data_IF_063171691504
#
_entry.id   IF_063171691504
#
_cell.length_a   1.000
_cell.length_b   1.000
_cell.length_c   1.000
_cell.angle_alpha   90.00
_cell.angle_beta   90.00
_cell.angle_gamma   90.00
#
_symmetry.space_group_name_H-M   'P 1'
#
loop_
_entity.id
_entity.type
_entity.pdbx_description
1 polymer ?
#
# COMPACT_ATOMS: atom_id res chain seq x y z
N UNK A 1 9.57 -67.21 11.51
CA UNK A 1 10.64 -67.78 12.09
C UNK A 1 11.86 -66.53 11.64
N UNK A 2 12.29 -66.07 12.29
CA UNK A 2 12.33 -64.68 13.30
C UNK A 2 13.12 -63.89 12.08
N UNK A 3 12.90 -62.65 11.91
CA UNK A 3 14.07 -61.83 10.93
C UNK A 3 14.38 -60.89 12.21
N UNK A 4 16.02 -61.34 12.48
CA UNK A 4 16.68 -60.63 13.46
C UNK A 4 17.61 -59.27 12.21
N UNK A 5 16.75 -58.15 12.33
CA UNK A 5 17.08 -57.11 11.22
C UNK A 5 17.84 -56.69 11.92
N UNK A 6 19.73 -57.20 12.40
CA UNK A 6 20.14 -55.85 12.69
C UNK A 6 21.47 -55.87 11.64
N UNK A 7 21.28 -54.32 11.06
CA UNK A 7 21.95 -53.81 10.62
C UNK A 7 23.07 -52.84 10.90
N UNK A 8 24.00 -53.60 10.64
CA UNK A 8 25.96 -52.83 10.92
C UNK A 8 25.29 -51.59 10.72
N UNK A 9 25.59 -51.32 12.04
CA UNK A 9 25.83 -49.99 12.61
C UNK A 9 27.31 -49.43 12.33
N UNK A 10 27.50 -49.54 10.88
CA UNK A 10 29.26 -49.40 10.14
C UNK A 10 29.37 -47.74 10.13
N UNK A 11 29.62 -46.86 11.47
CA UNK A 11 29.71 -45.60 11.93
C UNK A 11 31.16 -45.94 10.98
N UNK A 12 31.00 -45.00 9.65
CA UNK A 12 32.20 -44.63 9.33
C UNK A 12 32.41 -43.42 9.92
N UNK A 13 33.40 -43.75 10.11
CA UNK A 13 34.45 -42.52 10.73
C UNK A 13 35.10 -41.53 9.61
N UNK A 14 34.19 -40.68 9.58
CA UNK A 14 34.48 -39.51 8.81
C UNK A 14 35.53 -38.53 8.93
N UNK A 15 36.49 -39.35 10.08
CA UNK A 15 37.75 -38.63 10.52
C UNK A 15 38.81 -39.61 9.42
N UNK A 16 38.23 -40.46 8.67
CA UNK A 16 39.57 -41.17 7.87
C UNK A 16 39.68 -40.78 6.31
N UNK A 17 38.32 -40.00 5.67
CA UNK A 17 37.91 -39.58 4.46
C UNK A 17 38.82 -38.53 4.58
N UNK A 18 38.25 -37.62 4.99
CA UNK A 18 38.54 -36.24 5.52
C UNK A 18 39.15 -35.15 6.66
N UNK A 19 40.39 -35.74 6.96
CA UNK A 19 40.81 -35.39 8.24
C UNK A 19 40.93 -33.44 8.35
N UNK A 20 40.42 -33.02 7.35
CA UNK A 20 40.38 -31.81 7.38
C UNK A 20 39.42 -31.01 7.40
N UNK A 21 38.03 -31.72 7.43
CA UNK A 21 36.72 -31.63 7.62
C UNK A 21 36.26 -32.07 8.90
N UNK A 22 37.01 -33.00 9.48
CA UNK A 22 36.46 -33.40 11.09
C UNK A 22 37.20 -32.06 12.17
N UNK A 23 37.75 -30.79 11.77
CA UNK A 23 38.10 -29.84 12.79
C UNK A 23 36.88 -28.48 12.17
N UNK A 24 36.40 -28.73 11.33
CA UNK A 24 34.89 -27.92 10.97
C UNK A 24 34.17 -28.36 12.02
N UNK A 25 33.83 -26.91 12.45
CA UNK A 25 32.02 -26.76 13.66
C UNK A 25 31.49 -27.07 12.60
N UNK A 26 30.35 -28.32 12.93
CA UNK A 26 29.34 -28.73 12.23
C UNK A 26 28.18 -27.93 12.89
N UNK A 27 27.91 -26.77 12.12
CA UNK A 27 27.22 -25.78 12.90
C UNK A 27 25.62 -26.08 11.41
N UNK A 28 24.78 -27.17 12.55
CA UNK A 28 23.38 -27.68 11.51
C UNK A 28 22.99 -26.15 11.35
N UNK A 29 22.94 -25.71 10.14
CA UNK A 29 22.01 -24.47 9.61
C UNK A 29 20.60 -24.28 10.05
N UNK A 30 19.90 -25.88 10.17
CA UNK A 30 18.67 -26.32 10.46
C UNK A 30 17.97 -26.72 11.47
N UNK A 31 19.17 -26.84 12.76
CA UNK A 31 18.95 -26.84 13.79
C UNK A 31 18.74 -25.67 14.91
N UNK A 32 17.91 -25.67 15.95
CA UNK A 32 17.62 -24.63 17.10
C UNK A 32 19.39 -24.26 17.21
N UNK A 33 19.34 -23.30 17.57
CA UNK A 33 19.96 -22.56 18.71
C UNK A 33 20.65 -23.28 19.98
N UNK A 34 21.76 -23.02 20.24
CA UNK A 34 22.10 -23.43 21.83
C UNK A 34 21.14 -23.11 22.81
N UNK A 35 20.92 -21.80 22.75
CA UNK A 35 19.54 -21.10 23.39
C UNK A 35 18.15 -21.37 23.54
N UNK A 36 17.57 -22.15 22.14
CA UNK A 36 16.35 -21.81 22.20
C UNK A 36 15.71 -22.81 23.02
N UNK A 37 15.66 -24.21 23.52
CA UNK A 37 15.30 -24.59 24.76
C UNK A 37 15.30 -24.43 26.17
N UNK A 38 16.67 -23.28 26.54
CA UNK A 38 16.68 -22.69 27.50
C UNK A 38 15.40 -21.35 27.35
N UNK A 39 15.20 -20.42 26.76
CA UNK A 39 14.14 -19.26 26.36
C UNK A 39 12.98 -20.44 26.40
N UNK A 40 12.78 -21.06 25.46
CA UNK A 40 11.58 -21.90 25.53
C UNK A 40 11.01 -22.18 27.37
N UNK A 41 12.09 -23.01 27.65
CA UNK A 41 12.13 -23.63 29.19
C UNK A 41 11.63 -22.17 29.92
N UNK A 42 12.48 -21.23 30.10
CA UNK A 42 12.30 -20.10 31.18
C UNK A 42 10.86 -19.48 30.49
N UNK A 43 10.67 -19.54 29.47
CA UNK A 43 9.25 -19.03 29.26
C UNK A 43 7.94 -20.08 29.94
N UNK A 44 8.40 -20.88 29.63
CA UNK A 44 7.00 -22.01 29.88
C UNK A 44 7.25 -21.85 31.65
N UNK A 45 8.51 -21.81 32.76
CA UNK A 45 8.59 -21.81 33.63
C UNK A 45 7.82 -20.68 34.08
N UNK A 46 8.32 -18.91 33.95
CA UNK A 46 7.23 -17.79 34.00
C UNK A 46 5.71 -18.51 33.93
N UNK A 47 5.25 -19.27 32.66
CA UNK A 47 3.50 -19.06 32.84
C UNK A 47 3.12 -20.02 33.50
N UNK A 48 3.88 -20.93 34.14
CA UNK A 48 3.64 -21.77 35.12
C UNK A 48 3.53 -20.82 36.40
N UNK A 49 4.41 -20.48 36.95
CA UNK A 49 4.26 -19.27 37.98
C UNK A 49 2.95 -18.71 37.76
N UNK A 50 2.90 -17.99 36.73
CA UNK A 50 1.83 -16.41 36.60
C UNK A 50 0.49 -18.00 36.85
N UNK A 51 0.40 -18.65 36.47
CA UNK A 51 -0.54 -19.27 37.01
C UNK A 51 -1.37 -20.35 37.84
N UNK A 52 -0.13 -20.54 39.05
CA UNK A 52 -0.03 -20.72 40.59
C UNK A 52 -0.18 -19.39 41.15
N UNK A 53 0.22 -18.51 41.17
CA UNK A 53 0.15 -17.01 41.38
C UNK A 53 -1.27 -16.63 41.25
N UNK A 54 -2.42 -16.79 39.99
CA UNK A 54 -3.51 -16.26 39.37
C UNK A 54 -4.34 -17.20 40.78
N UNK A 55 -4.52 -18.62 41.18
CA UNK A 55 -4.75 -20.04 41.32
C UNK A 55 -5.20 -19.60 42.37
N UNK A 56 -3.79 -19.01 43.51
CA UNK A 56 -3.81 -18.31 44.70
C UNK A 56 -4.45 -16.98 45.05
N UNK A 57 -4.14 -15.84 44.45
CA UNK A 57 -4.53 -14.47 44.25
C UNK A 57 -6.22 -14.49 44.12
N UNK A 58 -6.60 -14.85 42.62
CA UNK A 58 -7.96 -14.41 41.97
C UNK A 58 -8.05 -15.94 41.50
N UNK A 59 -8.67 -16.85 41.83
CA UNK A 59 -9.20 -18.14 41.75
C UNK A 59 -10.46 -17.67 40.85
N UNK A 60 -11.18 -16.64 40.63
CA UNK A 60 -12.71 -16.60 39.70
C UNK A 60 -12.17 -16.06 38.63
N UNK A 61 -10.61 -15.22 38.27
CA UNK A 61 -10.14 -15.08 36.88
C UNK A 61 -9.65 -15.81 36.25
N UNK A 62 -9.33 -17.12 36.95
CA UNK A 62 -8.53 -18.90 35.96
C UNK A 62 -10.07 -19.05 35.62
N UNK A 63 -11.00 -18.91 35.94
CA UNK A 63 -12.64 -19.25 35.60
C UNK A 63 -12.98 -18.87 34.90
N UNK A 64 -12.42 -17.63 34.35
CA UNK A 64 -13.22 -16.51 33.37
C UNK A 64 -13.06 -17.55 31.59
N UNK A 65 -14.13 -17.61 30.95
CA UNK A 65 -13.97 -18.10 29.42
C UNK A 65 -13.08 -17.11 29.10
N UNK A 66 -12.02 -17.75 28.48
CA UNK A 66 -11.18 -16.96 27.07
C UNK A 66 -12.05 -16.64 26.03
N UNK A 67 -12.68 -15.80 25.97
CA UNK A 67 -13.31 -15.15 24.45
C UNK A 67 -12.52 -14.22 24.13
N UNK A 68 -12.35 -14.04 22.53
CA UNK A 68 -11.91 -12.85 22.13
C UNK A 68 -12.79 -11.50 21.88
N UNK A 69 -13.32 -10.47 22.58
CA UNK A 69 -13.82 -9.37 22.22
C UNK A 69 -13.78 -8.95 21.28
N UNK A 70 -12.75 -8.39 20.69
CA UNK A 70 -12.42 -7.98 19.48
C UNK A 70 -12.39 -8.69 17.85
N UNK A 71 -13.37 -9.47 17.74
CA UNK A 71 -13.88 -9.88 16.49
C UNK A 71 -14.85 -8.95 15.57
N UNK A 72 -14.30 -9.02 14.38
CA UNK A 72 -15.40 -8.58 13.90
C UNK A 72 -16.25 -9.18 12.98
N UNK A 73 -18.12 -8.57 12.62
CA UNK A 73 -18.28 -9.30 12.05
C UNK A 73 -17.87 -10.47 10.36
N UNK A 74 -19.03 -11.22 9.78
CA UNK A 74 -18.39 -11.15 8.89
C UNK A 74 -18.32 -10.29 7.85
N UNK A 75 -17.52 -10.53 6.46
CA UNK A 75 -17.71 -9.43 5.64
C UNK A 75 -17.54 -8.35 5.65
N UNK A 76 -16.77 -7.64 6.81
CA UNK A 76 -16.58 -6.17 7.19
C UNK A 76 -15.65 -5.47 6.70
N UNK A 77 -14.58 -5.95 6.01
CA UNK A 77 -13.77 -5.53 5.32
C UNK A 77 -13.91 -5.84 3.66
N UNK A 78 -15.50 -6.42 3.05
CA UNK A 78 -16.14 -6.19 2.23
C UNK A 78 -16.83 -5.56 1.77
N UNK A 79 -17.88 -5.02 2.91
CA UNK A 79 -18.47 -3.91 3.06
C UNK A 79 -18.06 -2.47 3.10
N UNK A 80 -16.84 -2.88 3.69
CA UNK A 80 -16.22 -1.32 4.26
C UNK A 80 -16.02 -0.50 3.26
N UNK A 81 -15.36 -0.56 2.10
CA UNK A 81 -14.94 0.38 0.79
C UNK A 81 -16.80 0.95 0.58
N UNK A 82 -18.02 0.14 0.21
CA UNK A 82 -19.20 0.05 -0.15
C UNK A 82 -19.36 1.51 1.13
N UNK A 83 -19.22 0.88 2.48
CA UNK A 83 -20.24 2.12 3.42
C UNK A 83 -19.23 3.05 3.60
N UNK A 84 -17.97 3.30 3.21
CA UNK A 84 -17.09 4.69 3.15
C UNK A 84 -17.37 5.51 1.97
N UNK A 85 -17.74 4.86 0.74
CA UNK A 85 -18.12 5.54 -0.60
C UNK A 85 -19.32 5.93 -0.13
N UNK A 86 -20.45 5.84 0.37
CA UNK A 86 -21.70 6.09 0.56
C UNK A 86 -21.47 7.26 1.28
N UNK A 87 -20.89 7.10 2.47
CA UNK A 87 -20.52 8.45 3.69
C UNK A 87 -19.83 9.79 3.30
N UNK A 88 -19.12 9.63 2.21
CA UNK A 88 -18.12 10.37 0.95
C UNK A 88 -18.71 11.09 0.57
N UNK A 89 -19.93 10.17 -0.26
CA UNK A 89 -20.19 11.11 -1.55
C UNK A 89 -22.07 11.40 -1.16
N UNK A 90 -22.32 11.06 0.06
CA UNK A 90 -23.68 11.57 0.84
C UNK A 90 -23.38 12.78 1.46
N UNK A 91 -22.67 13.38 2.28
CA UNK A 91 -21.51 14.33 2.30
C UNK A 91 -21.85 15.26 1.47
N UNK A 92 -21.73 15.56 0.39
CA UNK A 92 -21.17 15.84 -0.14
C UNK A 92 -22.72 16.60 -1.21
N UNK A 93 -23.63 17.68 -0.39
CA UNK A 93 -24.68 18.74 -1.07
C UNK A 93 -24.09 19.08 -2.33
N UNK A 94 -24.98 18.20 -3.30
CA UNK A 94 -25.09 18.15 -4.53
C UNK A 94 -25.89 19.52 -4.84
N UNK A 95 -25.55 20.93 -4.58
CA UNK A 95 -26.36 22.24 -4.85
C UNK A 95 -26.21 22.13 -6.53
N UNK A 96 -27.75 21.60 -6.69
CA UNK A 96 -28.30 21.61 -8.25
C UNK A 96 -27.44 22.98 -9.07
N UNK A 97 -26.86 23.13 -10.07
CA UNK A 97 -26.50 23.94 -10.95
C UNK A 97 -27.31 24.50 -11.15
N UNK A 98 -28.72 24.08 -11.40
CA UNK A 98 -29.96 25.12 -11.78
C UNK A 98 -30.62 25.59 -10.57
N UNK A 99 -30.55 25.73 -9.29
CA UNK A 99 -30.68 26.43 -8.25
C UNK A 99 -30.07 27.49 -8.18
N UNK A 100 -28.30 27.37 -7.96
CA UNK A 100 -27.37 28.41 -8.36
C UNK A 100 -27.95 29.53 -9.63
N UNK A 101 -28.24 28.65 -10.74
CA UNK A 101 -28.50 29.75 -12.02
C UNK A 101 -30.00 30.52 -11.70
N UNK A 102 -30.76 29.71 -11.02
CA UNK A 102 -32.00 30.51 -10.50
C UNK A 102 -31.86 31.26 -9.90
N UNK A 103 -30.84 31.83 -9.14
CA UNK A 103 -30.53 32.95 -8.04
C UNK A 103 -30.11 34.28 -9.07
N UNK A 104 -29.34 33.85 -10.00
CA UNK A 104 -29.27 34.76 -11.03
C UNK A 104 -30.44 35.58 -11.67
N UNK A 105 -31.43 34.69 -11.55
CA UNK A 105 -32.71 35.88 -12.60
C UNK A 105 -33.85 35.96 -11.47
N UNK A 106 -33.24 36.00 -10.08
CA UNK A 106 -34.07 36.69 -9.29
C UNK A 106 -33.86 38.49 -9.19
N UNK A 107 -35.28 39.14 -9.21
CA UNK A 107 -35.05 40.48 -9.68
C UNK A 107 -34.27 41.75 -8.99
N UNK A 108 -33.24 40.92 -8.15
CA UNK A 108 -32.15 41.28 -7.18
C UNK A 108 -30.70 41.74 -8.25
N UNK A 109 -30.76 40.47 -9.43
CA UNK A 109 -29.46 40.57 -9.40
C UNK A 109 -29.15 40.65 -10.69
N UNK A 110 -30.48 41.00 -12.00
CA UNK A 110 -30.37 41.20 -13.64
C UNK A 110 -29.82 42.51 -13.88
N UNK A 111 -29.85 43.43 -13.22
CA UNK A 111 -29.05 44.87 -13.66
C UNK A 111 -27.73 44.49 -13.49
N UNK A 112 -26.63 44.12 -12.89
CA UNK A 112 -25.34 44.07 -12.69
C UNK A 112 -24.74 42.50 -13.41
N UNK A 113 -25.84 42.08 -13.96
CA UNK A 113 -25.22 40.62 -14.93
C UNK A 113 -25.43 41.08 -16.42
N UNK A 114 -26.56 41.98 -16.66
CA UNK A 114 -26.95 42.38 -18.37
C UNK A 114 -25.67 43.63 -18.26
N UNK A 115 -25.45 44.30 -17.31
CA UNK A 115 -24.42 45.01 -17.70
C UNK A 115 -22.81 44.70 -18.13
N UNK A 116 -22.22 43.60 -16.95
CA UNK A 116 -21.70 42.39 -17.38
C UNK A 116 -21.51 41.95 -18.87
N UNK A 117 -22.58 41.21 -19.13
CA UNK A 117 -22.71 40.61 -20.60
C UNK A 117 -22.56 41.66 -21.39
N UNK A 118 -23.30 42.46 -21.58
CA UNK A 118 -23.25 43.91 -22.79
C UNK A 118 -22.01 44.27 -22.77
N UNK A 119 -21.11 44.64 -21.48
CA UNK A 119 -19.77 44.84 -21.98
C UNK A 119 -18.97 44.27 -22.46
N UNK A 120 -19.38 43.03 -21.95
CA UNK A 120 -18.17 41.92 -22.80
C UNK A 120 -18.27 41.47 -24.22
N UNK A 121 -19.69 41.49 -24.49
CA UNK A 121 -20.32 41.46 -25.95
C UNK A 121 -20.11 42.79 -27.01
N UNK A 122 -20.07 43.74 -26.23
CA UNK A 122 -19.86 45.44 -26.74
C UNK A 122 -17.91 45.14 -26.91
N UNK A 123 -17.08 44.73 -26.42
CA UNK A 123 -15.84 44.35 -25.85
C UNK A 123 -15.07 43.25 -27.05
N UNK A 124 -16.01 42.47 -27.03
CA UNK A 124 -15.92 41.21 -28.15
C UNK A 124 -15.82 42.07 -29.91
N UNK A 125 -17.27 42.73 -30.09
CA UNK A 125 -17.38 43.42 -31.28
C UNK A 125 -16.32 44.35 -31.40
N UNK A 126 -16.41 44.79 -30.90
CA UNK A 126 -15.33 45.90 -30.85
C UNK A 126 -13.63 45.80 -31.48
N UNK A 127 -13.63 44.56 -30.74
CA UNK A 127 -12.45 43.69 -31.17
C UNK A 127 -12.22 43.21 -32.32
N UNK A 128 -13.41 42.54 -32.62
CA UNK A 128 -13.79 41.63 -34.05
C UNK A 128 -13.63 43.09 -35.47
N UNK A 129 -14.42 44.15 -35.09
CA UNK A 129 -14.19 44.93 -35.74
C UNK A 129 -13.00 45.85 -35.98
N UNK A 130 -11.79 45.72 -35.17
CA UNK A 130 -10.58 45.60 -35.50
C UNK A 130 -9.45 44.98 -35.71
N UNK A 131 -9.78 43.67 -35.82
CA UNK A 131 -9.02 42.48 -36.30
C UNK A 131 -9.32 42.36 -37.85
N UNK A 132 -8.81 43.05 -38.64
CA UNK A 132 -8.22 42.32 -39.93
C UNK A 132 -8.81 41.06 -40.08
N UNK A 133 -9.67 40.42 -40.25
CA UNK A 133 -10.12 39.44 -40.92
C UNK A 133 -9.56 37.96 -40.56
N UNK A 134 -9.60 37.61 -39.56
CA UNK A 134 -8.91 36.49 -39.24
C UNK A 134 -9.80 35.38 -39.80
N UNK A 135 -9.43 34.25 -40.47
CA UNK A 135 -9.71 33.35 -41.52
C UNK A 135 -10.41 32.42 -40.25
N UNK A 136 -11.21 31.81 -40.76
CA UNK A 136 -12.30 30.70 -39.61
C UNK A 136 -10.62 29.65 -39.69
N UNK A 137 -9.98 30.09 -38.94
CA UNK A 137 -9.58 28.19 -37.77
C UNK A 137 -10.44 26.85 -38.34
N UNK A 138 -10.40 26.52 -39.38
CA UNK A 138 -10.96 24.99 -39.39
C UNK A 138 -10.33 24.22 -37.94
N UNK A 139 -11.23 23.98 -36.87
CA UNK A 139 -10.87 23.20 -35.92
C UNK A 139 -10.86 22.01 -36.61
N UNK A 140 -9.76 21.07 -36.97
CA UNK A 140 -9.16 20.42 -37.44
C UNK A 140 -8.95 19.42 -35.80
N UNK A 141 -10.21 18.66 -35.73
CA UNK A 141 -10.39 18.09 -34.74
C UNK A 141 -8.91 16.97 -34.95
N UNK A 142 -8.19 17.49 -33.91
CA UNK A 142 -6.54 16.70 -33.95
C UNK A 142 -6.80 15.98 -32.93
N UNK A 143 -6.68 14.43 -33.61
CA UNK A 143 -6.83 13.33 -32.63
C UNK A 143 -5.63 13.32 -31.62
N UNK A 144 -5.83 12.95 -30.12
CA UNK A 144 -5.50 12.67 -29.27
C UNK A 144 -4.39 12.36 -29.24
N UNK A 145 -4.31 11.22 -29.89
CA UNK A 145 -3.74 10.00 -30.66
C UNK A 145 -2.50 10.45 -31.47
N UNK A 146 -2.46 11.35 -31.96
CA UNK A 146 -1.32 12.30 -33.04
C UNK A 146 -0.45 13.38 -31.99
N UNK A 147 -1.18 13.70 -31.13
CA UNK A 147 -0.21 14.70 -30.08
C UNK A 147 0.47 13.54 -29.35
N UNK A 148 0.04 12.11 -29.17
CA UNK A 148 0.85 11.74 -27.92
C UNK A 148 1.91 11.03 -28.79
N UNK A 149 1.79 11.01 -30.13
CA UNK A 149 2.52 10.25 -31.11
C UNK A 149 3.99 11.52 -30.89
N UNK A 150 3.96 12.33 -30.71
CA UNK A 150 5.47 13.17 -30.94
C UNK A 150 5.91 13.55 -29.57
N UNK A 151 5.32 13.20 -28.47
CA UNK A 151 5.64 12.81 -26.65
C UNK A 151 7.04 11.98 -27.48
N UNK A 152 8.18 12.08 -27.53
CA UNK A 152 9.02 11.42 -27.62
C UNK A 152 9.96 10.78 -25.90
N UNK A 153 9.56 9.90 -26.06
CA UNK A 153 9.93 8.91 -24.63
C UNK A 153 11.27 9.09 -23.63
N UNK A 154 12.26 9.87 -24.79
CA UNK A 154 12.90 10.57 -23.76
C UNK A 154 12.66 11.96 -22.80
N UNK A 155 11.52 12.77 -23.36
CA UNK A 155 10.58 13.71 -22.63
C UNK A 155 10.16 12.82 -21.09
N UNK A 156 9.39 12.02 -21.51
CA UNK A 156 8.88 10.98 -20.68
C UNK A 156 10.14 10.75 -19.19
N UNK A 157 10.66 10.32 -19.90
CA UNK A 157 11.94 9.99 -19.28
C UNK A 157 12.40 11.03 -18.49
N UNK A 158 12.53 12.06 -18.85
CA UNK A 158 13.13 13.47 -18.46
C UNK A 158 12.26 14.23 -17.31
N UNK A 159 11.16 13.49 -18.03
CA UNK A 159 9.83 14.35 -16.52
C UNK A 159 9.71 13.41 -15.15
N UNK A 160 9.76 12.22 -15.53
CA UNK A 160 10.14 11.12 -14.32
C UNK A 160 11.51 11.09 -13.57
N UNK A 161 12.53 11.44 -14.28
CA UNK A 161 13.63 11.77 -13.70
C UNK A 161 13.69 13.31 -13.10
N UNK A 162 13.36 13.85 -13.57
CA UNK A 162 13.09 15.52 -12.80
C UNK A 162 12.41 15.25 -11.92
N UNK A 163 10.84 14.63 -12.19
CA UNK A 163 10.25 14.31 -10.30
C UNK A 163 10.74 13.65 -9.13
N UNK A 164 11.53 12.43 -9.88
CA UNK A 164 12.66 11.67 -9.01
C UNK A 164 13.97 12.37 -8.48
N UNK A 165 14.45 13.57 -9.53
CA UNK A 165 15.42 14.50 -9.03
C UNK A 165 15.01 15.18 -7.48
N UNK A 166 13.72 15.44 -7.89
CA UNK A 166 13.56 16.16 -6.89
C UNK A 166 13.30 15.95 -5.39
N UNK A 167 13.59 13.84 -5.11
CA UNK A 167 14.00 13.10 -3.92
C UNK A 167 14.98 12.43 -4.21
N UNK A 168 16.27 13.36 -4.41
CA UNK A 168 17.61 12.80 -4.04
C UNK A 168 18.02 12.64 -2.31
N UNK A 169 17.28 11.49 -1.88
CA UNK A 169 18.14 11.35 -1.06
C UNK A 169 18.67 9.66 -1.86
N UNK A 170 19.63 9.15 -1.72
CA UNK A 170 20.38 8.06 -1.39
C UNK A 170 19.94 6.80 -1.76
N UNK A 171 19.91 6.41 -2.80
CA UNK A 171 19.45 4.88 -2.49
C UNK A 171 20.78 3.49 -1.65
N UNK A 172 20.21 3.87 -0.72
CA UNK A 172 20.58 3.42 0.98
C UNK A 172 19.99 1.92 0.31
N UNK A 173 21.09 0.70 0.57
CA UNK A 173 20.89 -0.73 0.53
C UNK A 173 18.99 -1.22 1.29
N UNK A 174 18.94 -0.14 2.59
CA UNK A 174 17.73 -0.12 3.21
C UNK A 174 16.58 -0.36 2.65
N UNK A 175 16.93 0.73 1.56
CA UNK A 175 15.18 0.86 0.48
C UNK A 175 14.82 0.06 -0.57
N UNK A 176 15.85 -1.21 -0.84
CA UNK A 176 15.55 -2.12 -1.59
C UNK A 176 15.29 -3.18 -0.46
N UNK A 177 15.73 -3.10 0.77
CA UNK A 177 15.40 -4.17 1.49
C UNK A 177 13.87 -4.40 2.02
N UNK A 178 13.68 -2.66 2.62
CA UNK A 178 12.31 -2.93 2.96
C UNK A 178 10.92 -3.02 1.88
N UNK A 179 11.57 -2.78 0.33
CA UNK A 179 10.64 -3.26 -0.83
C UNK A 179 10.41 -4.77 -0.71
N UNK A 180 11.33 -5.43 -0.60
CA UNK A 180 11.31 -7.08 -0.76
C UNK A 180 11.05 -7.39 0.96
N UNK A 181 10.37 -6.85 1.89
CA UNK A 181 10.26 -7.21 3.17
C UNK A 181 8.78 -6.84 2.72
N UNK A 182 8.37 -5.83 2.62
CA UNK A 182 6.79 -5.30 2.51
C UNK A 182 6.54 -6.48 1.79
N UNK A 183 6.79 -6.49 0.50
CA UNK A 183 6.22 -7.12 -0.40
C UNK A 183 6.39 -8.89 -0.50
N UNK A 184 6.79 -9.07 0.54
CA UNK A 184 7.75 -10.48 0.65
C UNK A 184 8.38 -10.92 -0.54
N UNK A 185 9.14 -10.33 -0.99
CA UNK A 185 9.55 -11.30 -2.30
C UNK A 185 11.15 -11.81 -2.42
N UNK A 186 11.05 -12.97 -2.16
CA UNK A 186 12.04 -13.47 -1.38
C UNK A 186 13.42 -13.74 -2.99
N UNK A 187 14.46 -13.87 -2.37
CA UNK A 187 15.60 -13.86 -3.44
C UNK A 187 15.49 -15.30 -4.49
N UNK A 188 14.77 -16.50 -4.09
CA UNK A 188 14.74 -17.81 -4.72
C UNK A 188 13.56 -17.42 -5.82
N UNK A 189 12.67 -16.22 -6.08
CA UNK A 189 11.33 -16.42 -6.94
C UNK A 189 12.13 -15.74 -8.14
N UNK A 190 13.46 -15.24 -8.43
CA UNK A 190 14.11 -14.45 -9.66
C UNK A 190 14.58 -15.32 -10.63
#
# INVERSE_FOLDING_TARGET
MDHNNNIPNEDKDLNGLAPGLSKLKVVDPTGPSDSYFDSFNAKLQNRINDLEEIEAMAPTLLNISKYNPFEVPADYFDELPTIVQEKVTSARSKIPVAEWLLLLIKPRFIIPFATTIIIAVAGINYMNRNSGTLQPVYEEDLSLEEQLYYIDEAAIIEQYTANTASESETTSETGIEDYLIDNNVEETDL
#
